data_IF_453356416912
#
_entry.id   IF_453356416912
#
_cell.length_a   1.000
_cell.length_b   1.000
_cell.length_c   1.000
_cell.angle_alpha   90.00
_cell.angle_beta   90.00
_cell.angle_gamma   90.00
#
_symmetry.space_group_name_H-M   'P 1'
#
loop_
_entity.id
_entity.type
_entity.pdbx_description
1 polymer ?
#
# COMPACT_ATOMS: atom_id res chain seq x y z
N UNK A 1 -12.25 -7.54 -18.64
CA UNK A 1 -11.14 -6.17 -19.11
C UNK A 1 -9.79 -6.53 -18.05
N UNK A 2 -10.07 -6.34 -16.86
CA UNK A 2 -8.96 -5.92 -16.05
C UNK A 2 -7.75 -7.25 -15.55
N UNK A 3 -8.49 -8.34 -15.93
CA UNK A 3 -8.01 -10.22 -16.00
C UNK A 3 -5.98 -9.95 -16.90
N UNK A 4 -6.68 -9.48 -18.14
CA UNK A 4 -5.65 -9.60 -18.80
C UNK A 4 -5.12 -8.30 -19.37
N UNK A 5 -5.08 -7.21 -18.48
CA UNK A 5 -4.08 -6.19 -17.99
C UNK A 5 -3.12 -6.72 -16.84
N UNK A 6 -3.28 -7.23 -15.82
CA UNK A 6 -2.83 -8.04 -15.02
C UNK A 6 -1.81 -9.36 -15.50
N UNK A 7 -2.33 -9.97 -16.35
CA UNK A 7 -1.42 -10.99 -16.96
C UNK A 7 -0.48 -10.70 -17.80
N UNK A 8 -0.67 -9.59 -19.12
CA UNK A 8 0.51 -8.97 -19.83
C UNK A 8 0.98 -8.33 -18.63
N UNK A 9 1.13 -7.76 -17.78
CA UNK A 9 1.79 -6.79 -16.57
C UNK A 9 2.55 -8.39 -15.99
N UNK A 10 1.89 -9.25 -15.38
CA UNK A 10 3.05 -10.39 -14.70
C UNK A 10 3.65 -10.71 -16.32
N UNK A 11 3.57 -11.00 -16.96
CA UNK A 11 4.25 -11.96 -18.01
C UNK A 11 5.71 -10.82 -18.80
N UNK A 12 5.26 -9.71 -18.53
CA UNK A 12 6.10 -8.50 -19.00
C UNK A 12 5.59 -7.25 -17.89
N UNK A 13 6.58 -7.51 -17.33
CA UNK A 13 6.50 -6.57 -15.81
C UNK A 13 7.39 -5.69 -16.35
N UNK A 14 6.71 -3.79 -16.70
CA UNK A 14 6.95 -3.26 -16.67
C UNK A 14 6.23 -1.85 -15.68
N UNK A 15 7.06 -0.81 -15.54
CA UNK A 15 6.38 0.34 -14.59
C UNK A 15 5.12 1.22 -15.25
N UNK A 16 4.85 1.23 -16.25
CA UNK A 16 4.15 1.46 -16.98
C UNK A 16 2.46 0.59 -16.60
N UNK A 17 2.96 -0.96 -16.48
CA UNK A 17 1.54 -1.86 -16.80
C UNK A 17 1.14 -2.07 -14.77
N UNK A 18 2.12 -1.46 -13.81
CA UNK A 18 1.47 -1.59 -12.59
C UNK A 18 0.76 -0.19 -12.33
N UNK A 19 -0.38 -0.18 -11.40
CA UNK A 19 -1.00 0.60 -11.11
C UNK A 19 0.21 1.94 -10.25
N UNK A 20 0.24 3.11 -10.48
CA UNK A 20 1.23 4.29 -10.03
C UNK A 20 1.02 4.22 -9.09
N UNK A 21 2.02 3.69 -7.97
CA UNK A 21 1.66 4.20 -6.56
C UNK A 21 1.81 5.58 -6.40
N UNK A 22 1.39 6.31 -6.95
CA UNK A 22 1.55 7.64 -6.80
C UNK A 22 0.07 7.97 -6.02
N UNK A 23 -0.80 7.44 -5.34
CA UNK A 23 -2.16 7.41 -4.41
C UNK A 23 -1.51 7.55 -2.99
N UNK A 24 -1.32 8.73 -2.57
CA UNK A 24 -1.06 9.04 -1.68
C UNK A 24 -1.32 8.40 -0.15
N UNK A 25 -0.53 7.37 0.33
CA UNK A 25 -1.26 6.06 1.00
C UNK A 25 -2.08 7.29 1.97
N UNK A 26 -2.83 6.89 2.74
CA UNK A 26 -4.09 7.81 4.04
C UNK A 26 -3.42 7.26 5.12
N UNK A 27 -3.93 8.68 5.78
CA UNK A 27 -3.35 8.57 6.44
C UNK A 27 -3.59 7.39 7.99
N UNK A 28 -3.01 7.37 9.01
CA UNK A 28 -2.74 6.34 9.90
C UNK A 28 -3.97 6.24 10.37
N UNK A 29 -4.81 5.17 10.68
CA UNK A 29 -6.03 5.02 11.37
C UNK A 29 -5.85 5.67 12.88
N UNK A 30 -7.14 6.13 13.15
CA UNK A 30 -6.83 6.78 14.32
C UNK A 30 -7.06 5.77 15.52
N UNK A 31 -7.42 4.15 15.05
CA UNK A 31 -7.70 3.21 16.07
C UNK A 31 -5.90 2.61 16.63
N UNK A 32 -4.86 3.71 16.05
CA UNK A 32 -3.34 3.40 16.66
C UNK A 32 -3.13 3.80 17.26
N UNK A 33 -2.27 3.43 18.28
CA UNK A 33 -1.59 4.11 19.58
C UNK A 33 -0.44 4.56 18.69
N UNK A 34 0.47 6.02 19.30
CA UNK A 34 1.11 6.73 19.02
C UNK A 34 2.27 5.91 19.28
N UNK A 35 2.49 4.96 20.17
CA UNK A 35 3.42 4.11 20.39
C UNK A 35 3.66 2.90 19.11
N UNK A 36 2.52 2.47 18.68
CA UNK A 36 2.63 1.49 17.58
C UNK A 36 3.05 2.48 16.01
N UNK A 37 2.55 3.55 15.98
CA UNK A 37 3.12 4.27 15.09
C UNK A 37 4.33 4.61 14.96
N UNK A 38 5.60 4.57 15.99
CA UNK A 38 6.48 5.07 16.17
C UNK A 38 7.06 3.71 16.00
N UNK A 39 6.64 2.83 15.79
CA UNK A 39 7.20 1.06 15.62
C UNK A 39 7.26 0.68 14.58
N UNK A 40 6.24 1.60 13.59
CA UNK A 40 5.78 0.85 12.37
C UNK A 40 6.80 1.99 11.77
N UNK A 41 7.20 3.12 11.88
CA UNK A 41 8.32 4.19 11.15
C UNK A 41 9.51 3.85 11.29
N UNK A 42 9.90 3.25 12.28
CA UNK A 42 11.40 2.31 12.95
C UNK A 42 11.50 1.54 11.91
N UNK A 43 10.54 0.77 11.30
CA UNK A 43 10.52 -0.79 10.99
C UNK A 43 10.14 -1.05 9.89
N UNK A 44 9.46 -0.24 9.00
CA UNK A 44 9.79 -0.38 7.42
C UNK A 44 9.52 1.12 6.93
N UNK A 45 10.02 0.66 5.60
CA UNK A 45 10.22 1.44 4.69
C UNK A 45 9.13 2.07 4.19
N UNK A 46 9.31 3.48 3.31
CA UNK A 46 8.22 4.37 2.82
C UNK A 46 6.89 3.11 1.81
N UNK A 47 7.39 2.47 1.30
CA UNK A 47 6.67 1.52 0.71
C UNK A 47 5.76 0.33 1.64
N UNK A 48 6.95 0.08 2.20
CA UNK A 48 6.32 -1.31 3.28
C UNK A 48 4.84 -0.20 4.24
N UNK A 49 4.92 1.29 4.55
CA UNK A 49 4.40 1.37 5.50
C UNK A 49 2.94 1.98 4.81
N UNK A 50 3.25 2.35 3.92
CA UNK A 50 2.05 2.73 3.29
C UNK A 50 1.39 1.61 2.74
N UNK A 51 1.34 0.44 2.32
CA UNK A 51 0.94 -1.22 2.14
C UNK A 51 -0.10 -1.08 3.69
N UNK A 52 1.01 -1.22 5.06
CA UNK A 52 -0.13 -1.39 5.77
C UNK A 52 -1.24 -0.53 6.22
N UNK A 53 -0.65 1.05 5.96
CA UNK A 53 -2.02 2.06 5.95
C UNK A 53 -3.05 1.74 4.81
N UNK A 54 -2.96 1.00 3.67
CA UNK A 54 -4.03 0.77 3.19
C UNK A 54 -4.56 -0.29 3.67
N UNK A 55 -3.43 -1.72 3.75
CA UNK A 55 -4.55 -2.36 4.68
C UNK A 55 -5.30 -2.25 5.69
N UNK A 56 -5.20 -1.61 6.45
CA UNK A 56 -5.82 -1.07 7.82
C UNK A 56 -7.01 -0.62 7.37
N UNK A 57 -6.91 0.61 6.56
CA UNK A 57 -7.82 1.37 5.95
C UNK A 57 -8.98 1.11 5.64
N UNK A 58 -8.42 -0.38 4.70
CA UNK A 58 -9.67 -0.90 3.90
C UNK A 58 -10.01 -2.26 4.54
N UNK A 59 -9.74 -2.54 5.91
CA UNK A 59 -9.71 -3.88 6.88
C UNK A 59 -11.10 -3.85 8.05
N UNK A 60 -11.20 -2.38 8.47
CA UNK A 60 -11.86 -1.76 9.29
C UNK A 60 -13.01 -2.22 9.31
N UNK A 61 -14.41 -2.86 9.03
CA UNK A 61 -15.64 -2.66 9.26
C UNK A 61 -16.60 -1.15 10.13
#
# INVERSE_FOLDING_TARGET
>A
MQRMRMQKAILNPRPEHFPNNEEQPPAMPECFTPNFIDHLHRSFNGPQLAAIQWAAMHTTP
#
